data_IF_493238683762
#
_entry.id   IF_493238683762
#
_cell.length_a   1.000
_cell.length_b   1.000
_cell.length_c   1.000
_cell.angle_alpha   90.00
_cell.angle_beta   90.00
_cell.angle_gamma   90.00
#
_symmetry.space_group_name_H-M   'P 1'
#
loop_
_entity.id
_entity.type
_entity.pdbx_description
1 polymer ?
#
# COMPACT_ATOMS: atom_id res chain seq x y z
N UNK A 1 -1.48 12.42 -6.12
CA UNK A 1 -0.01 11.42 -5.94
C UNK A 1 -0.52 10.66 -7.57
N UNK A 2 0.94 10.39 -8.03
CA UNK A 2 1.13 9.28 -9.29
C UNK A 2 1.78 7.99 -8.54
N UNK A 3 1.61 7.38 -9.00
CA UNK A 3 2.14 5.80 -8.13
C UNK A 3 2.66 5.54 -9.79
N UNK A 4 4.07 4.77 -9.33
CA UNK A 4 5.22 4.46 -10.60
C UNK A 4 4.99 3.10 -10.50
N UNK A 5 5.46 2.69 -11.62
CA UNK A 5 5.22 1.19 -11.92
C UNK A 5 5.81 0.43 -11.52
N UNK A 6 7.69 0.48 -10.59
CA UNK A 6 7.98 0.53 -9.33
C UNK A 6 7.50 -0.45 -8.28
N UNK A 7 6.63 1.18 -7.87
CA UNK A 7 5.95 1.37 -6.56
C UNK A 7 4.98 0.11 -6.63
N UNK A 8 4.22 -0.05 -7.89
CA UNK A 8 3.03 -0.91 -7.93
C UNK A 8 3.49 -2.29 -8.15
N UNK A 9 5.08 -2.74 -9.10
CA UNK A 9 5.71 -4.04 -8.63
C UNK A 9 5.96 -4.57 -7.20
N UNK A 10 6.38 -3.60 -6.51
CA UNK A 10 6.99 -3.73 -4.56
C UNK A 10 5.36 -4.13 -4.23
N UNK A 11 4.04 -3.08 -4.04
CA UNK A 11 3.00 -3.70 -3.76
C UNK A 11 1.89 -5.09 -3.85
N UNK A 12 2.23 -5.77 -5.55
CA UNK A 12 2.14 -6.75 -6.28
C UNK A 12 3.20 -7.82 -5.19
N UNK A 13 4.18 -7.75 -4.93
CA UNK A 13 5.10 -8.49 -4.39
C UNK A 13 4.98 -8.75 -3.34
N UNK A 14 4.10 -7.70 -2.35
CA UNK A 14 3.67 -7.55 -0.93
C UNK A 14 2.24 -8.22 -0.80
N UNK A 15 1.39 -8.01 -1.84
CA UNK A 15 0.28 -9.03 -1.90
C UNK A 15 0.33 -10.65 -1.93
N UNK A 16 1.21 -11.02 -2.03
CA UNK A 16 1.68 -12.49 -1.97
C UNK A 16 2.22 -12.76 -0.54
N UNK A 17 2.91 -11.95 0.27
CA UNK A 17 3.16 -11.87 1.42
C UNK A 17 2.28 -11.79 2.58
N UNK A 18 1.07 -10.57 2.08
CA UNK A 18 0.00 -9.91 3.29
C UNK A 18 -1.07 -9.68 2.09
N UNK A 19 -2.23 -10.52 2.34
CA UNK A 19 -3.08 -9.50 1.15
C UNK A 19 -3.73 -8.39 1.98
N UNK A 20 -3.24 -7.62 3.17
CA UNK A 20 -3.69 -6.54 3.56
C UNK A 20 -2.20 -5.54 3.59
N UNK A 21 -2.35 -4.56 3.81
CA UNK A 21 -0.74 -3.43 4.34
C UNK A 21 -1.75 -1.96 4.79
N UNK A 22 -0.83 -1.70 5.75
CA UNK A 22 -0.40 -0.45 6.36
C UNK A 22 0.19 0.46 6.10
N UNK A 23 0.39 1.60 5.37
CA UNK A 23 0.71 2.46 4.01
C UNK A 23 0.99 4.01 5.63
N UNK A 24 2.43 4.08 6.07
CA UNK A 24 2.51 4.66 6.88
C UNK A 24 3.03 6.22 6.07
N UNK A 25 3.12 7.17 6.48
CA UNK A 25 4.03 8.54 5.77
C UNK A 25 5.40 8.34 5.66
N UNK A 26 6.04 8.66 4.56
CA UNK A 26 7.34 8.70 3.78
C UNK A 26 7.35 7.68 2.76
N UNK A 27 8.48 7.38 2.13
CA UNK A 27 8.91 6.67 1.09
C UNK A 27 9.58 5.22 0.97
N UNK A 28 8.70 4.36 2.50
CA UNK A 28 9.10 3.41 2.99
C UNK A 28 7.68 2.47 2.86
N UNK A 29 7.60 1.26 2.39
CA UNK A 29 6.91 0.26 2.24
C UNK A 29 7.18 -0.99 3.10
N UNK A 30 6.29 -1.49 3.57
CA UNK A 30 6.67 -2.86 4.81
C UNK A 30 5.54 -3.74 5.01
N UNK A 31 5.39 -4.88 4.72
CA UNK A 31 4.50 -5.74 5.40
C UNK A 31 5.35 -7.19 6.29
N UNK A 32 3.94 -8.09 7.04
CA UNK A 32 4.41 -8.75 7.42
C UNK A 32 3.59 -10.29 7.41
N UNK A 33 3.86 -11.50 6.91
CA UNK A 33 2.57 -12.30 6.96
C UNK A 33 2.17 -12.28 8.02
N UNK A 34 0.58 -13.19 7.70
CA UNK A 34 0.20 -13.27 8.81
C UNK A 34 0.43 -14.22 10.04
N UNK A 35 1.02 -15.19 9.72
CA UNK A 35 1.66 -16.19 10.45
C UNK A 35 3.08 -15.18 11.30
N UNK A 36 3.61 -14.22 10.69
CA UNK A 36 4.55 -13.27 10.89
C UNK A 36 6.21 -13.95 10.82
N UNK A 37 6.22 -14.54 9.89
CA UNK A 37 7.27 -15.50 9.59
C UNK A 37 8.10 -14.94 8.02
N UNK A 38 7.62 -14.17 7.44
CA UNK A 38 7.84 -13.14 6.33
C UNK A 38 7.61 -11.96 6.71
N UNK A 39 8.75 -10.90 6.29
CA UNK A 39 8.39 -9.80 6.34
C UNK A 39 9.54 -9.15 5.11
N UNK A 40 9.15 -7.62 4.54
CA UNK A 40 9.73 -7.21 3.76
C UNK A 40 9.73 -5.79 3.39
N UNK A 41 11.04 -5.05 3.28
CA UNK A 41 10.46 -3.52 3.54
C UNK A 41 11.20 -3.44 1.89
N UNK A 42 10.86 -1.91 1.70
CA UNK A 42 11.37 -1.45 0.24
C UNK A 42 10.96 0.06 0.39
N UNK A 43 12.50 0.42 -0.22
CA UNK A 43 11.95 2.42 -0.13
C UNK A 43 11.27 2.27 -1.66
N UNK A 44 10.82 3.07 -1.95
CA UNK A 44 9.87 4.29 -2.97
C UNK A 44 9.93 5.58 -3.39
N UNK A 45 9.60 5.97 -4.81
CA UNK A 45 10.03 7.12 -5.10
C UNK A 45 9.40 8.18 -4.47
N UNK A 46 7.80 7.92 -4.46
CA UNK A 46 7.26 8.38 -3.98
C UNK A 46 7.28 8.55 -2.55
N UNK A 47 6.37 9.63 -1.64
CA UNK A 47 5.98 9.98 -0.76
C UNK A 47 4.67 10.33 0.01
N UNK A 48 3.85 9.21 0.63
CA UNK A 48 2.86 9.48 1.13
C UNK A 48 2.83 9.86 2.56
N UNK A 49 2.16 11.15 1.94
CA UNK A 49 1.81 12.10 3.19
C UNK A 49 0.72 11.72 4.36
N UNK A 50 0.24 10.49 4.77
CA UNK A 50 -1.11 10.19 5.45
C UNK A 50 -0.53 8.67 5.80
N UNK A 51 -0.93 8.47 7.04
CA UNK A 51 -1.24 6.81 7.56
C UNK A 51 -2.54 6.13 6.83
N UNK A 52 -2.44 4.85 5.83
CA UNK A 52 -4.01 4.50 5.85
C UNK A 52 -3.66 2.84 5.72
N UNK A 53 -4.80 2.26 5.72
CA UNK A 53 -4.86 1.05 5.75
C UNK A 53 -5.74 0.52 4.28
N UNK A 54 -5.28 -0.77 3.59
CA UNK A 54 -5.41 -1.24 2.47
C UNK A 54 -5.70 -2.75 2.87
N UNK A 55 -7.07 -3.47 3.08
CA UNK A 55 -7.57 -4.34 3.34
C UNK A 55 -7.51 -5.90 2.49
N UNK A 56 -7.97 -4.98 1.17
CA UNK A 56 -7.29 -6.28 0.09
C UNK A 56 -6.38 -5.38 -0.89
N UNK A 57 -5.45 -5.75 -0.97
CA UNK A 57 -4.32 -5.64 -1.28
C UNK A 57 -4.05 -6.02 -3.18
N UNK A 58 -4.66 -6.66 -3.41
CA UNK A 58 -4.98 -7.32 -4.67
C UNK A 58 -6.25 -6.41 -5.50
N UNK A 59 -7.77 -6.06 -4.67
CA UNK A 59 -8.54 -5.35 -4.84
C UNK A 59 -8.17 -4.02 -5.32
N UNK A 60 -7.15 -3.83 -4.62
CA UNK A 60 -6.65 -2.39 -5.14
C UNK A 60 -6.30 -2.24 -5.85
N UNK A 61 -5.15 -3.31 -6.41
CA UNK A 61 -4.24 -2.96 -7.37
C UNK A 61 -4.82 -3.55 -8.88
N UNK A 62 -5.69 -4.36 -8.73
CA UNK A 62 -6.67 -4.29 -9.69
C UNK A 62 -7.57 -3.18 -10.10
N UNK A 63 -7.89 -2.40 -9.30
CA UNK A 63 -8.92 -1.20 -9.45
C UNK A 63 -7.78 0.11 -10.04
N UNK A 64 -6.92 0.49 -9.15
CA UNK A 64 -5.78 0.96 -9.65
C UNK A 64 -4.93 0.91 -11.02
N UNK A 65 -4.72 -0.67 -11.38
CA UNK A 65 -3.98 -0.52 -12.83
C UNK A 65 -5.38 -0.96 -13.88
N UNK A 66 -6.59 -0.26 -13.66
CA UNK A 66 -7.68 -0.67 -14.72
C UNK A 66 -7.91 0.65 -15.08
N UNK A 67 -7.24 1.33 -14.41
CA UNK A 67 -7.67 3.56 -14.60
C UNK A 67 -6.29 3.65 -15.57
N UNK A 68 -6.26 3.78 -16.98
CA UNK A 68 -5.04 4.53 -17.35
C UNK A 68 -4.61 5.70 -16.93
N UNK A 69 -3.06 5.62 -16.30
CA UNK A 69 -3.07 6.96 -15.76
C UNK A 69 -3.37 7.53 -14.49
N UNK A 70 -3.76 6.71 -13.73
CA UNK A 70 -4.46 6.68 -12.14
C UNK A 70 -3.49 8.45 -11.70
N UNK A 71 -4.39 8.80 -11.26
CA UNK A 71 -4.33 9.97 -9.90
C UNK A 71 -5.01 9.70 -8.40
N UNK A 72 -3.72 9.40 -7.80
CA UNK A 72 -4.58 9.00 -6.50
C UNK A 72 -4.30 10.18 -5.46
N UNK A 73 -5.58 10.59 -4.94
CA UNK A 73 -5.75 11.51 -3.89
C UNK A 73 -6.53 11.04 -2.55
N UNK A 74 -5.14 11.48 -1.39
CA UNK A 74 -5.98 10.71 -0.04
C UNK A 74 -7.02 11.67 0.55
N UNK A 75 -8.35 11.52 1.24
CA UNK A 75 -8.73 11.78 1.57
C UNK A 75 -8.67 11.20 3.41
N UNK A 76 -9.31 11.45 4.14
CA UNK A 76 -9.77 11.02 5.82
C UNK A 76 -9.87 9.56 5.70
N UNK A 77 -11.17 9.47 5.09
CA UNK A 77 -11.78 8.05 5.37
C UNK A 77 -11.63 7.22 4.35
N UNK A 78 -11.26 7.63 2.74
CA UNK A 78 -11.02 7.16 1.92
C UNK A 78 -9.63 7.51 0.82
N UNK A 79 -9.16 7.08 -0.09
CA UNK A 79 -8.78 7.47 -1.28
C UNK A 79 -9.75 7.17 -2.73
N UNK A 80 -9.45 8.34 -3.27
CA UNK A 80 -9.70 8.49 -4.71
C UNK A 80 -8.56 8.17 -5.43
N UNK A 81 -9.47 7.56 -6.59
CA UNK A 81 -8.22 7.27 -7.70
C UNK A 81 -8.52 7.56 -9.05
N UNK A 82 -8.16 8.44 -9.72
CA UNK A 82 -9.09 9.14 -10.88
C UNK A 82 -8.26 9.41 -12.33
N UNK A 83 -8.78 9.29 -13.33
CA UNK A 83 -8.19 9.81 -14.29
C UNK A 83 -9.07 9.72 -15.46
N UNK A 84 -8.87 11.07 -16.33
CA UNK A 84 -9.81 11.73 -17.03
C UNK A 84 -11.22 11.00 -17.35
N UNK A 85 -12.35 11.54 -16.51
CA UNK A 85 -13.47 11.24 -16.54
C UNK A 85 -14.18 10.11 -15.44
N UNK A 86 -12.86 9.03 -15.54
CA UNK A 86 -13.27 7.75 -14.58
C UNK A 86 -12.72 8.22 -13.34
N UNK A 87 -13.75 7.90 -11.71
CA UNK A 87 -13.32 8.16 -10.73
C UNK A 87 -14.03 6.78 -9.42
N UNK A 88 -12.99 6.26 -9.52
CA UNK A 88 -13.54 5.24 -8.32
C UNK A 88 -13.09 5.45 -6.96
N UNK A 89 -13.16 5.36 -5.83
CA UNK A 89 -13.55 5.62 -4.66
C UNK A 89 -13.21 4.48 -3.68
N UNK A 90 -11.97 4.40 -3.19
CA UNK A 90 -11.81 3.28 -2.42
C UNK A 90 -11.22 3.40 -0.76
N UNK A 91 -12.16 2.69 -0.05
CA UNK A 91 -11.86 3.02 2.03
C UNK A 91 -10.85 2.45 2.09
N UNK A 92 -10.74 3.10 3.38
CA UNK A 92 -9.11 2.30 3.92
C UNK A 92 -10.12 1.51 5.16
N UNK A 93 -9.01 1.06 5.40
CA UNK A 93 -9.30 -0.51 6.56
C UNK A 93 -9.08 -0.11 7.23
N UNK A 94 -9.81 -0.29 8.70
CA UNK A 94 -9.61 0.01 10.06
C UNK A 94 -8.29 -0.67 10.57
N UNK A 95 -7.26 0.63 11.08
CA UNK A 95 -6.13 -0.01 11.30
C UNK A 95 -6.14 -1.67 12.09
N UNK A 96 -6.84 -1.84 12.89
CA UNK A 96 -7.07 -3.20 13.99
C UNK A 96 -7.12 -3.97 13.32
N UNK A 97 -8.11 -3.77 12.28
CA UNK A 97 -8.49 -5.20 11.51
C UNK A 97 -7.10 -5.72 10.12
N UNK A 98 -6.09 -5.30 10.77
CA UNK A 98 -5.03 -5.49 9.26
C UNK A 98 -3.56 -5.83 10.46
N UNK A 99 -3.15 -6.85 9.66
CA UNK A 99 -1.25 -7.41 10.21
C UNK A 99 -0.48 -6.83 9.81
N UNK A 100 0.01 -6.05 10.23
CA UNK A 100 1.29 -5.03 9.95
C UNK A 100 2.11 -5.16 11.04
N UNK A 101 3.42 -4.77 10.49
CA UNK A 101 4.99 -4.41 10.84
C UNK A 101 4.38 -3.37 12.30
N UNK A 102 4.64 -3.95 13.80
CA UNK A 102 4.50 -2.93 14.76
C UNK A 102 5.65 -2.45 15.02
N UNK A 103 6.98 -3.18 14.83
CA UNK A 103 8.35 -2.59 15.03
C UNK A 103 9.04 -2.32 13.97
N UNK A 104 10.11 -1.72 14.08
CA UNK A 104 11.28 -1.96 12.87
C UNK A 104 11.63 -3.31 12.87
N UNK A 105 12.17 -3.85 11.76
CA UNK A 105 12.71 -5.30 11.64
C UNK A 105 14.85 -4.41 11.84
N UNK A 106 15.45 -4.54 12.44
CA UNK A 106 16.60 -4.36 12.60
C UNK A 106 17.47 -5.96 12.32
N UNK A 107 18.21 -5.75 10.61
CA UNK A 107 18.39 -7.04 10.55
C UNK A 107 20.29 -7.01 11.42
N UNK A 108 20.33 -7.73 11.74
CA UNK A 108 22.03 -8.23 12.40
C UNK A 108 22.46 -7.69 11.13
N UNK A 109 24.14 -7.31 11.74
CA UNK A 109 25.36 -7.63 11.11
C UNK A 109 25.98 -8.95 10.67
N UNK A 110 25.93 -8.57 9.22
CA UNK A 110 26.56 -9.97 8.35
C UNK A 110 27.51 -10.39 9.11
#
# INVERSE_FOLDING_TARGET
MKISQNTLDILKNFSEINTNILIKPGKVLSTISTMRNIFAKADISEEFSAEFGIYDLNEFLGVVTSIQKPEIELKDKFLTISSSGTKAKYFYASKETLVAPTKEVNMPET
#
